data_IF_732188775737
#
_entry.id   IF_732188775737
#
_cell.length_a   1.000
_cell.length_b   1.000
_cell.length_c   1.000
_cell.angle_alpha   90.00
_cell.angle_beta   90.00
_cell.angle_gamma   90.00
#
_symmetry.space_group_name_H-M   'P 1'
#
loop_
_entity.id
_entity.type
_entity.pdbx_description
1 polymer ?
#
# COMPACT_ATOMS: atom_id res chain seq x y z
N UNK A 1 -0.39 -16.85 3.95
CA UNK A 1 0.28 -15.85 5.44
C UNK A 1 -0.85 -15.43 6.26
N UNK A 2 -0.52 -14.70 7.09
CA UNK A 2 -1.46 -14.24 8.02
C UNK A 2 -0.39 -13.16 8.98
N UNK A 3 -0.62 -11.68 8.17
CA UNK A 3 0.56 -10.34 8.75
C UNK A 3 -0.71 -9.55 9.15
N UNK A 4 -2.11 -9.73 9.40
CA UNK A 4 -3.08 -8.54 9.40
C UNK A 4 -2.54 -8.04 7.61
N UNK A 5 -3.24 -6.76 7.71
CA UNK A 5 -3.61 -5.54 6.72
C UNK A 5 -2.86 -5.89 5.59
N UNK A 6 -1.15 -6.43 6.15
CA UNK A 6 0.17 -6.41 5.42
C UNK A 6 0.12 -7.77 4.49
N UNK A 7 -0.89 -8.65 4.86
CA UNK A 7 -0.84 -10.17 4.64
C UNK A 7 -0.06 -9.99 3.23
N UNK A 8 -1.07 -9.48 2.25
CA UNK A 8 -0.85 -9.27 0.88
C UNK A 8 0.38 -9.64 -0.23
N UNK A 9 1.29 -8.01 0.52
CA UNK A 9 2.08 -7.47 0.42
C UNK A 9 3.34 -8.14 0.50
N UNK A 10 3.23 -8.63 2.01
CA UNK A 10 4.20 -9.55 2.56
C UNK A 10 4.22 -11.01 1.67
N UNK A 11 2.94 -11.50 1.08
CA UNK A 11 3.60 -13.09 0.88
C UNK A 11 3.88 -12.72 -0.68
N UNK A 12 3.99 -11.32 -1.20
CA UNK A 12 4.70 -11.20 -2.74
C UNK A 12 6.18 -10.87 -2.21
N UNK A 13 6.31 -10.24 -1.38
CA UNK A 13 7.84 -10.15 -1.27
C UNK A 13 8.22 -11.42 -0.78
N UNK A 14 7.76 -12.61 -0.13
CA UNK A 14 7.86 -13.82 -0.35
C UNK A 14 8.20 -14.52 -1.29
N UNK A 15 6.95 -14.39 -2.42
CA UNK A 15 6.71 -14.91 -3.54
C UNK A 15 8.09 -14.52 -4.25
N UNK A 16 8.39 -12.89 -4.47
CA UNK A 16 9.59 -12.57 -5.36
C UNK A 16 10.98 -13.52 -4.78
N UNK A 17 11.33 -13.78 -3.71
CA UNK A 17 12.16 -14.58 -2.82
C UNK A 17 12.25 -16.10 -3.32
N UNK A 18 11.15 -16.69 -3.29
CA UNK A 18 10.95 -17.45 -4.21
C UNK A 18 11.35 -18.23 -5.44
N UNK A 19 10.88 -17.27 -6.33
CA UNK A 19 11.57 -17.33 -7.50
C UNK A 19 13.51 -16.69 -7.42
N UNK A 20 13.83 -15.82 -6.57
CA UNK A 20 14.56 -15.77 -7.18
C UNK A 20 15.77 -16.40 -6.16
N UNK A 21 15.35 -17.33 -5.24
CA UNK A 21 16.07 -18.46 -4.72
C UNK A 21 16.16 -19.98 -5.79
N UNK A 22 15.34 -19.60 -7.26
CA UNK A 22 15.17 -20.43 -8.12
C UNK A 22 14.50 -21.89 -7.35
N UNK A 23 13.82 -21.46 -6.19
CA UNK A 23 12.59 -22.30 -5.97
C UNK A 23 11.36 -22.88 -6.68
N UNK A 24 10.92 -21.90 -7.59
CA UNK A 24 9.91 -22.15 -7.74
C UNK A 24 10.23 -21.22 -9.03
N UNK A 25 9.38 -21.34 -10.61
CA UNK A 25 9.36 -20.42 -11.82
C UNK A 25 7.72 -19.73 -11.59
N UNK A 26 6.71 -20.10 -10.91
CA UNK A 26 5.64 -19.01 -10.77
C UNK A 26 5.36 -19.73 -9.42
N UNK A 27 4.80 -18.33 -9.05
CA UNK A 27 3.89 -18.24 -7.28
C UNK A 27 3.18 -17.65 -7.69
N UNK A 28 1.62 -18.11 -7.46
CA UNK A 28 0.18 -17.67 -6.88
C UNK A 28 0.51 -17.27 -5.58
N UNK A 29 -0.13 -15.70 -5.39
CA UNK A 29 -0.72 -15.23 -4.64
C UNK A 29 -2.08 -15.01 -3.97
N UNK A 30 -2.58 -15.36 -3.26
CA UNK A 30 -4.11 -15.10 -3.00
C UNK A 30 -4.34 -14.24 -1.95
N UNK A 31 -4.73 -12.98 -2.08
CA UNK A 31 -5.35 -12.49 -0.90
C UNK A 31 -6.90 -12.57 -1.04
N UNK A 32 -7.80 -12.96 -0.25
CA UNK A 32 -8.70 -12.97 0.33
C UNK A 32 -9.66 -12.55 1.80
N UNK A 33 -10.30 -11.89 1.88
CA UNK A 33 -11.31 -11.54 3.15
C UNK A 33 -13.10 -11.23 3.09
N UNK A 34 -13.16 -11.34 3.90
CA UNK A 34 -14.78 -11.33 4.27
C UNK A 34 -15.12 -10.92 5.52
N UNK A 35 -16.42 -9.83 5.57
CA UNK A 35 -16.56 -9.60 6.57
C UNK A 35 -17.77 -10.09 7.15
N UNK A 36 -16.98 -10.26 8.50
CA UNK A 36 -18.11 -11.32 9.64
C UNK A 36 -18.47 -10.10 10.95
N UNK A 37 -19.99 -10.75 10.64
CA UNK A 37 -20.16 -10.00 12.53
C UNK A 37 -19.17 -9.61 13.62
N UNK A 38 -18.06 -10.94 13.43
CA UNK A 38 -17.25 -11.14 14.75
C UNK A 38 -16.16 -9.86 14.48
N UNK A 39 -15.46 -10.10 12.93
CA UNK A 39 -14.68 -8.48 12.40
C UNK A 39 -15.10 -7.35 13.12
N UNK A 40 -16.52 -6.96 12.39
CA UNK A 40 -17.25 -5.79 12.39
C UNK A 40 -17.22 -5.66 13.98
N UNK A 41 -17.85 -6.29 14.97
CA UNK A 41 -18.01 -5.98 16.21
C UNK A 41 -16.68 -5.64 16.92
N UNK A 42 -15.44 -6.92 16.61
CA UNK A 42 -13.88 -6.34 17.09
C UNK A 42 -13.52 -4.79 16.43
N UNK A 43 -13.80 -4.39 15.60
CA UNK A 43 -13.11 -2.84 14.71
C UNK A 43 -14.46 -1.86 15.62
N UNK A 44 -15.42 -2.34 15.93
CA UNK A 44 -16.08 -1.15 16.76
C UNK A 44 -16.07 -1.39 18.19
N UNK A 45 -15.31 -1.92 19.01
CA UNK A 45 -14.77 -2.31 20.54
C UNK A 45 -13.54 -1.36 20.38
N UNK A 46 -12.65 -1.18 19.05
CA UNK A 46 -11.55 -0.59 18.81
C UNK A 46 -11.94 1.01 18.85
N UNK A 47 -13.00 1.09 18.39
CA UNK A 47 -13.78 2.81 18.46
C UNK A 47 -13.05 3.06 16.82
N UNK A 48 -13.09 1.68 15.80
CA UNK A 48 -11.84 2.97 14.60
C UNK A 48 -13.00 2.54 13.84
N UNK A 49 -14.28 2.07 13.51
CA UNK A 49 -15.20 2.33 12.39
C UNK A 49 -15.64 3.63 12.42
N UNK A 50 -15.14 3.97 11.05
CA UNK A 50 -16.46 5.71 10.47
C UNK A 50 -17.87 5.48 10.43
N UNK A 51 -18.33 6.29 11.23
CA UNK A 51 -20.04 6.26 10.38
C UNK A 51 -20.47 6.77 9.52
N UNK A 52 -19.61 7.33 8.57
CA UNK A 52 -19.58 7.81 7.50
C UNK A 52 -19.08 7.15 6.69
N UNK A 53 -18.09 7.68 5.08
CA UNK A 53 -17.55 7.69 4.15
C UNK A 53 -16.04 7.28 4.20
N UNK A 54 -15.28 6.64 4.20
CA UNK A 54 -13.93 6.67 4.21
C UNK A 54 -13.21 7.92 3.66
N UNK A 55 -12.85 8.43 4.44
CA UNK A 55 -11.76 9.77 4.00
C UNK A 55 -10.17 10.05 4.23
N UNK A 56 -9.17 8.73 3.73
CA UNK A 56 -8.02 8.68 3.78
C UNK A 56 -7.41 10.33 3.58
N UNK A 57 -6.50 10.78 4.79
CA UNK A 57 -5.85 11.71 5.21
C UNK A 57 -6.55 12.82 5.42
N UNK A 58 -7.98 13.00 4.82
CA UNK A 58 -8.55 14.30 5.09
C UNK A 58 -8.75 14.80 6.64
N UNK A 59 -9.19 15.77 6.64
CA UNK A 59 -9.35 16.60 8.32
C UNK A 59 -10.54 15.79 8.78
N UNK A 60 -11.55 15.50 7.92
CA UNK A 60 -12.84 15.00 8.82
C UNK A 60 -12.70 13.81 9.08
N UNK A 61 -11.65 13.22 8.59
CA UNK A 61 -11.61 11.72 8.44
C UNK A 61 -11.83 10.88 10.10
N UNK A 62 -12.65 10.01 10.20
CA UNK A 62 -12.97 9.58 11.47
C UNK A 62 -12.60 8.07 11.79
N UNK A 63 -12.33 7.27 11.27
CA UNK A 63 -12.45 5.91 11.30
C UNK A 63 -12.10 5.38 9.96
N UNK A 64 -12.28 3.94 9.65
CA UNK A 64 -12.33 2.86 8.59
C UNK A 64 -13.35 2.40 8.23
N UNK A 65 -13.96 2.25 6.60
CA UNK A 65 -15.24 1.58 6.60
C UNK A 65 -14.51 0.19 6.00
N UNK A 66 -15.22 -1.21 6.69
CA UNK A 66 -14.57 -2.21 6.08
C UNK A 66 -15.33 -2.77 5.05
N UNK A 67 -14.29 -3.32 4.22
CA UNK A 67 -14.40 -4.14 3.08
C UNK A 67 -13.99 -5.22 2.77
N UNK A 68 -15.00 -6.01 1.87
CA UNK A 68 -14.67 -7.31 1.12
C UNK A 68 -14.08 -7.54 0.08
N UNK A 69 -13.07 -8.62 -0.05
CA UNK A 69 -12.40 -8.77 -1.64
C UNK A 69 -11.82 -10.07 -1.52
N UNK A 70 -11.81 -10.19 -2.99
CA UNK A 70 -10.15 -11.74 -3.07
C UNK A 70 -9.94 -10.97 -4.62
N UNK A 71 -8.65 -11.22 -4.61
CA UNK A 71 -7.52 -10.63 -5.87
C UNK A 71 -6.54 -11.94 -5.91
N UNK A 72 -5.96 -12.09 -6.96
CA UNK A 72 -4.66 -12.87 -7.09
C UNK A 72 -3.71 -12.50 -8.30
N UNK A 73 -2.02 -12.70 -7.76
CA UNK A 73 -1.62 -11.88 -8.15
C UNK A 73 -0.46 -13.34 -9.26
N UNK A 74 0.25 -13.58 -9.94
CA UNK A 74 1.11 -14.64 -10.69
C UNK A 74 2.24 -14.04 -10.45
N UNK A 75 2.89 -14.17 -9.86
CA UNK A 75 4.68 -13.75 -10.03
C UNK A 75 5.35 -15.15 -10.82
N UNK A 76 6.21 -14.62 -12.08
CA UNK A 76 6.89 -15.65 -13.00
C UNK A 76 8.65 -14.93 -12.82
N UNK A 77 9.39 -15.82 -13.08
CA UNK A 77 10.72 -15.32 -13.34
C UNK A 77 10.75 -14.99 -14.83
N UNK A 78 9.82 -15.43 -15.83
CA UNK A 78 10.06 -15.02 -17.42
C UNK A 78 8.86 -14.54 -16.92
N UNK A 79 9.29 -13.07 -17.80
CA UNK A 79 8.90 -11.76 -17.66
C UNK A 79 7.77 -11.54 -18.76
N UNK A 80 6.59 -12.14 -18.80
CA UNK A 80 5.48 -11.68 -19.62
C UNK A 80 4.76 -10.60 -19.65
N UNK A 81 4.94 -9.66 -18.51
CA UNK A 81 4.30 -8.41 -17.62
C UNK A 81 5.15 -7.13 -18.02
N UNK A 82 3.81 -6.33 -18.25
CA UNK A 82 4.59 -4.81 -18.39
C UNK A 82 5.09 -4.47 -17.08
N UNK A 83 4.75 -4.98 -15.86
CA UNK A 83 5.02 -4.87 -14.67
C UNK A 83 5.97 -5.14 -14.30
N UNK A 84 7.04 -5.18 -13.32
CA UNK A 84 8.00 -5.98 -12.52
C UNK A 84 7.65 -5.34 -10.55
N UNK A 85 7.80 -6.44 -10.11
CA UNK A 85 7.90 -6.19 -8.49
C UNK A 85 9.77 -6.61 -8.50
N UNK A 86 10.41 -5.05 -8.15
CA UNK A 86 11.41 -4.74 -8.31
C UNK A 86 12.22 -5.29 -6.96
N UNK A 87 11.49 -5.05 -5.68
CA UNK A 87 11.70 -5.38 -4.65
C UNK A 87 10.54 -5.09 -3.31
N UNK A 88 11.19 -5.16 -2.09
CA UNK A 88 10.41 -4.53 -0.98
C UNK A 88 10.48 -5.41 0.01
N UNK A 89 10.01 -4.83 1.77
CA UNK A 89 10.15 -4.86 2.83
C UNK A 89 9.56 -4.91 3.61
N UNK A 90 9.71 -5.62 4.82
CA UNK A 90 8.80 -5.87 6.21
C UNK A 90 9.61 -5.79 7.28
N UNK A 91 9.09 -4.35 8.28
CA UNK A 91 9.52 -4.07 9.30
C UNK A 91 8.03 -4.36 10.80
N UNK A 92 8.65 -3.98 11.94
CA UNK A 92 7.82 -3.80 13.03
C UNK A 92 8.28 -2.97 13.18
N UNK A 93 7.04 -2.15 14.17
CA UNK A 93 6.88 -0.97 14.98
C UNK A 93 7.93 -1.47 16.62
N UNK A 94 7.07 -2.39 17.06
CA UNK A 94 7.38 -3.39 18.06
C UNK A 94 7.00 -2.35 19.51
N UNK A 95 5.78 -1.44 19.08
CA UNK A 95 5.20 -0.58 19.92
C UNK A 95 3.95 -0.71 20.03
N UNK A 96 2.93 -1.05 19.86
CA UNK A 96 1.57 -1.59 19.93
C UNK A 96 1.06 -2.79 19.33
N UNK A 97 0.04 -3.20 20.10
CA UNK A 97 -0.41 -4.13 19.17
C UNK A 97 -1.48 -3.11 18.12
N UNK A 98 -2.35 -2.86 18.20
CA UNK A 98 -3.47 -1.86 17.09
C UNK A 98 -3.08 -0.88 16.81
N UNK A 99 -2.06 0.74 17.86
CA UNK A 99 -1.71 1.71 17.58
C UNK A 99 -0.36 1.68 16.21
N UNK A 100 -0.06 2.25 15.56
CA UNK A 100 1.25 2.41 14.46
C UNK A 100 1.87 3.19 15.28
N UNK A 101 3.26 3.13 14.93
CA UNK A 101 4.38 4.18 15.27
C UNK A 101 3.87 5.74 15.65
N UNK A 102 4.46 6.59 16.12
CA UNK A 102 4.13 7.78 16.66
C UNK A 102 5.16 8.28 15.87
N UNK A 103 6.00 8.06 15.44
CA UNK A 103 7.01 8.83 14.88
C UNK A 103 6.83 8.54 13.15
N UNK A 104 6.16 7.24 12.87
CA UNK A 104 6.77 6.95 11.42
C UNK A 104 7.86 6.35 10.89
N UNK A 105 9.18 6.31 11.72
CA UNK A 105 10.22 6.04 11.15
C UNK A 105 10.24 4.36 10.91
N UNK A 106 9.64 3.31 11.21
CA UNK A 106 9.76 1.91 10.90
C UNK A 106 9.28 2.03 9.77
N UNK A 107 8.01 2.34 9.42
CA UNK A 107 7.65 2.37 8.18
C UNK A 107 8.67 3.18 7.45
N UNK A 108 8.87 4.17 7.67
CA UNK A 108 9.97 5.31 6.98
C UNK A 108 11.14 4.30 6.61
N UNK A 109 11.59 3.61 7.86
CA UNK A 109 12.82 2.25 7.79
C UNK A 109 12.68 1.51 6.54
N UNK A 110 11.34 1.02 6.77
CA UNK A 110 10.39 -0.11 5.89
C UNK A 110 11.33 0.45 4.30
N UNK A 111 9.95 1.81 3.84
CA UNK A 111 10.30 2.14 2.48
C UNK A 111 11.62 2.29 2.28
N UNK A 112 12.64 2.72 2.96
CA UNK A 112 13.85 2.77 2.37
C UNK A 112 14.94 1.50 1.92
N UNK A 113 14.66 0.31 3.00
CA UNK A 113 14.73 -0.84 2.16
C UNK A 113 14.18 -1.47 1.37
N UNK A 114 12.79 -1.09 0.99
CA UNK A 114 12.58 -2.06 -0.21
C UNK A 114 12.91 -0.85 -1.68
N UNK A 115 13.39 0.73 -1.61
CA UNK A 115 13.80 1.51 -2.25
C UNK A 115 15.07 0.81 -2.77
N UNK A 116 15.82 0.44 -1.77
CA UNK A 116 17.47 -0.26 -1.50
C UNK A 116 17.37 -1.38 -2.29
N UNK A 117 16.49 -2.52 -1.54
CA UNK A 117 16.18 -3.43 -2.17
C UNK A 117 15.59 -3.83 -3.90
N UNK A 118 14.75 -2.53 -4.25
CA UNK A 118 14.71 -2.33 -5.83
C UNK A 118 15.70 -1.40 -6.51
N UNK A 119 17.13 -1.14 -6.21
CA UNK A 119 17.71 -0.24 -6.22
C UNK A 119 17.80 0.42 -6.99
N UNK A 120 16.62 1.75 -6.60
CA UNK A 120 16.47 3.15 -6.83
C UNK A 120 16.58 4.44 -5.59
N UNK A 121 16.24 5.15 -6.16
CA UNK A 121 16.26 6.19 -5.08
C UNK A 121 14.79 6.81 -4.84
N UNK A 122 15.00 8.01 -4.04
CA UNK A 122 13.45 8.28 -3.89
C UNK A 122 12.47 9.03 -4.92
N UNK A 123 13.60 10.05 -5.19
CA UNK A 123 13.13 10.56 -6.43
C UNK A 123 12.66 10.08 -7.43
N UNK A 124 12.71 8.76 -8.06
CA UNK A 124 12.01 7.99 -8.87
C UNK A 124 10.82 7.89 -9.05
N UNK A 125 9.72 7.70 -7.49
CA UNK A 125 8.64 7.09 -7.53
C UNK A 125 7.82 8.38 -8.12
N UNK A 126 6.92 8.19 -8.83
CA UNK A 126 6.13 8.18 -9.49
C UNK A 126 4.55 8.56 -9.20
N UNK A 127 4.40 7.75 -8.55
CA UNK A 127 3.41 7.54 -7.31
C UNK A 127 3.43 6.84 -6.30
N UNK A 128 2.73 7.57 -4.85
CA UNK A 128 2.50 6.08 -3.57
C UNK A 128 1.06 5.64 -3.69
N UNK A 129 1.04 4.21 -3.79
CA UNK A 129 -0.25 3.64 -3.37
C UNK A 129 -0.20 3.54 -2.10
N UNK A 130 -0.56 4.38 -1.68
CA UNK A 130 -0.36 4.45 0.20
C UNK A 130 -1.43 3.42 0.88
N UNK A 131 -1.34 3.28 2.78
CA UNK A 131 -2.46 2.12 3.45
C UNK A 131 -3.74 3.16 3.17
N UNK A 132 -3.65 4.66 3.87
CA UNK A 132 -4.62 5.59 3.98
C UNK A 132 -6.12 4.92 4.57
N UNK A 133 -6.04 4.26 5.83
CA UNK A 133 -7.49 3.75 6.43
C UNK A 133 -8.35 4.74 7.09
N UNK A 134 -7.81 6.19 6.86
CA UNK A 134 -9.15 6.92 7.51
C UNK A 134 -8.49 7.26 8.79
N UNK A 135 -8.15 6.04 9.19
CA UNK A 135 -7.63 6.29 11.15
C UNK A 135 -6.77 7.54 11.12
N UNK A 136 -7.05 8.17 12.45
CA UNK A 136 -6.32 9.00 12.72
C UNK A 136 -5.03 9.01 12.68
N UNK A 137 -4.52 7.64 13.40
CA UNK A 137 -3.39 7.56 13.96
C UNK A 137 -2.33 6.89 12.43
N UNK A 138 -2.93 5.97 11.87
CA UNK A 138 -2.52 5.53 10.84
C UNK A 138 -1.98 6.54 9.83
N UNK A 139 -2.82 7.13 9.30
CA UNK A 139 -3.01 8.23 8.64
C UNK A 139 -2.00 9.45 8.53
N UNK A 140 -1.51 9.64 9.84
CA UNK A 140 -0.40 10.57 10.69
C UNK A 140 0.91 9.97 10.39
N UNK A 141 0.99 8.70 11.23
CA UNK A 141 2.43 7.78 11.08
C UNK A 141 2.65 7.36 9.36
N UNK A 142 1.55 7.39 8.67
CA UNK A 142 1.67 7.47 7.35
C UNK A 142 2.46 8.35 6.77
N UNK A 143 1.89 9.36 7.24
CA UNK A 143 2.08 10.72 5.92
C UNK A 143 3.23 10.99 6.86
N UNK A 144 3.83 11.02 8.02
CA UNK A 144 5.47 10.75 8.60
C UNK A 144 6.72 9.96 8.12
N UNK A 145 6.45 8.92 7.77
CA UNK A 145 6.97 7.73 7.12
C UNK A 145 7.45 8.35 5.64
N UNK A 146 6.31 9.01 4.92
CA UNK A 146 6.54 9.24 3.39
C UNK A 146 7.68 10.56 3.31
N UNK A 147 7.31 11.77 4.25
CA UNK A 147 7.96 13.33 4.41
C UNK A 147 9.51 12.62 5.03
N UNK A 148 9.89 11.39 5.81
CA UNK A 148 11.08 11.15 6.71
C UNK A 148 12.18 10.01 4.92
N UNK A 149 11.00 10.08 3.99
CA UNK A 149 12.01 9.34 2.76
C UNK A 149 11.95 10.47 1.48
N UNK A 150 11.69 11.92 2.15
CA UNK A 150 11.67 13.14 0.93
C UNK A 150 10.78 12.46 -0.24
N UNK A 151 9.95 11.81 -0.45
CA UNK A 151 8.81 11.42 -1.44
C UNK A 151 7.52 12.37 -1.42
N UNK A 152 7.90 13.72 -0.74
CA UNK A 152 6.61 14.64 -0.51
C UNK A 152 5.90 15.00 -1.34
N UNK A 153 6.88 15.65 -2.19
CA UNK A 153 6.11 16.17 -3.88
C UNK A 153 5.52 15.09 -4.93
N UNK A 154 5.54 13.31 -4.14
CA UNK A 154 4.99 12.37 -5.53
C UNK A 154 3.71 12.33 -4.97
N UNK A 155 2.75 12.35 -5.89
CA UNK A 155 1.03 11.85 -5.81
C UNK A 155 1.03 10.74 -4.63
N UNK A 156 0.31 10.95 -4.06
CA UNK A 156 -0.34 9.60 -3.20
C UNK A 156 -1.52 9.53 -2.89
N UNK A 157 -2.17 7.72 -2.93
CA UNK A 157 -3.41 7.95 -3.04
C UNK A 157 -3.75 6.36 -1.96
N UNK A 158 -5.00 6.92 -1.87
CA UNK A 158 -5.68 5.68 -0.65
C UNK A 158 -6.96 5.44 -2.02
N UNK A 159 -6.95 4.32 -2.37
CA UNK A 159 -8.66 3.69 -2.73
C UNK A 159 -9.50 3.17 -1.46
N UNK A 160 -8.92 3.30 -0.65
CA UNK A 160 -9.83 2.62 0.36
C UNK A 160 -11.39 3.76 0.67
N UNK A 161 -11.27 4.99 0.12
CA UNK A 161 -12.37 5.43 0.07
C UNK A 161 -13.41 5.19 -1.12
N UNK A 162 -13.03 3.91 -2.08
CA UNK A 162 -13.75 3.58 -2.99
C UNK A 162 -14.52 2.29 -2.48
N UNK A 163 -13.90 0.99 -1.85
CA UNK A 163 -14.40 0.03 -1.80
C UNK A 163 -14.19 -0.34 -0.08
N UNK A 164 -13.35 0.64 0.99
CA UNK A 164 -13.34 0.24 2.25
C UNK A 164 -11.68 -0.49 2.22
N UNK A 165 -11.74 -1.13 3.38
CA UNK A 165 -10.54 -1.67 4.01
C UNK A 165 -10.61 -2.85 4.25
N UNK A 166 -10.25 -4.25 2.91
CA UNK A 166 -10.19 -5.57 2.42
C UNK A 166 -9.49 -6.00 3.59
N UNK A 167 -8.97 -5.36 4.48
CA UNK A 167 -8.23 -6.64 5.82
C UNK A 167 -6.81 -7.04 4.88
N UNK A 168 -6.58 -8.10 5.51
CA UNK A 168 -5.56 -8.17 4.65
C UNK A 168 -5.40 -9.27 3.32
N UNK A 169 -6.57 -9.08 2.33
CA UNK A 169 -6.62 -8.99 1.21
C UNK A 169 -6.50 -7.18 0.46
N UNK A 170 -6.17 -6.05 1.32
CA UNK A 170 -5.70 -4.75 0.91
C UNK A 170 -4.52 -4.84 0.34
N UNK A 171 -3.75 -5.62 0.27
CA UNK A 171 -2.21 -5.61 -0.35
C UNK A 171 -2.00 -5.72 -1.55
N UNK A 172 -3.31 -7.00 -2.02
CA UNK A 172 -3.10 -7.64 -3.05
C UNK A 172 -3.80 -6.76 -4.19
N UNK A 173 -5.30 -6.27 -3.43
CA UNK A 173 -6.65 -5.35 -4.26
C UNK A 173 -5.49 -3.74 -4.82
N UNK A 174 -4.99 -3.37 -3.84
CA UNK A 174 -3.69 -2.17 -3.96
C UNK A 174 -3.04 -2.07 -5.16
N UNK A 175 -1.97 -3.60 -5.08
CA UNK A 175 -1.25 -3.80 -5.91
C UNK A 175 -1.62 -3.88 -7.27
N UNK A 176 -2.65 -4.56 -7.35
CA UNK A 176 -3.30 -4.54 -9.02
C UNK A 176 -4.02 -3.14 -9.26
N UNK A 177 -4.49 -2.52 -8.73
CA UNK A 177 -4.67 -1.20 -9.17
C UNK A 177 -3.61 -0.48 -9.13
N UNK A 178 -2.35 -0.89 -8.34
CA UNK A 178 -1.09 -0.06 -8.89
C UNK A 178 -1.14 -0.37 -10.05
N UNK A 179 -0.61 -1.06 -10.50
CA UNK A 179 -0.36 -2.24 -11.89
C UNK A 179 -1.17 -1.44 -13.20
N UNK A 180 -2.71 -1.56 -12.79
CA UNK A 180 -3.49 -0.62 -13.85
C UNK A 180 -2.98 0.48 -13.89
N UNK A 181 -3.23 1.43 -12.76
CA UNK A 181 -2.64 2.58 -13.06
C UNK A 181 -1.24 3.51 -13.86
N UNK A 182 -0.43 2.11 -13.58
CA UNK A 182 1.05 1.95 -14.43
C UNK A 182 0.80 1.77 -16.13
N UNK A 183 -0.19 0.45 -16.41
CA UNK A 183 -0.17 -0.09 -17.49
C UNK A 183 -1.12 1.22 -18.24
N UNK A 184 -2.44 2.35 -17.71
CA UNK A 184 -2.67 3.45 -18.28
C UNK A 184 -2.39 4.27 -18.11
N UNK A 185 -0.66 4.84 -17.33
CA UNK A 185 -0.52 5.80 -17.08
C UNK A 185 -1.79 7.06 -16.60
N UNK A 186 -2.38 6.48 -15.27
CA UNK A 186 -3.86 7.30 -15.10
C UNK A 186 -3.60 7.38 -13.55
N UNK A 187 -3.61 7.99 -12.78
CA UNK A 187 -3.40 8.52 -11.21
C UNK A 187 -5.22 9.08 -10.77
N UNK A 188 -5.52 8.46 -9.90
CA UNK A 188 -7.14 8.35 -9.62
C UNK A 188 -7.09 9.68 -8.12
N UNK A 189 -7.80 10.64 -7.88
CA UNK A 189 -7.98 11.07 -6.56
C UNK A 189 -8.50 9.92 -5.63
N UNK A 190 -7.54 10.21 -4.25
CA UNK A 190 -8.36 9.79 -2.84
C UNK A 190 -9.49 10.25 -2.92
N UNK A 191 -10.35 9.49 -3.26
CA UNK A 191 -11.80 9.40 -2.73
C UNK A 191 -12.08 10.07 -1.33
N UNK A 192 -12.93 10.80 -1.03
CA UNK A 192 -13.28 11.05 0.06
C UNK A 192 -12.09 12.63 0.76
N UNK A 193 -11.12 12.64 -0.11
CA UNK A 193 -10.07 13.99 0.53
C UNK A 193 -10.26 14.97 -0.41
N UNK A 194 -10.72 15.97 0.53
CA UNK A 194 -11.43 17.38 0.40
C UNK A 194 -10.01 18.47 0.73
N UNK A 195 -9.35 18.32 2.16
CA UNK A 195 -8.83 19.04 3.30
C UNK A 195 -7.56 18.45 4.16
N UNK A 196 -6.55 18.66 3.70
CA UNK A 196 -5.39 17.95 4.38
C UNK A 196 -5.59 18.28 6.24
N UNK A 197 -5.16 16.60 6.66
CA UNK A 197 -5.66 16.29 8.14
C UNK A 197 -4.98 15.76 8.79
N UNK A 198 -3.69 16.12 8.59
CA UNK A 198 -2.43 15.34 8.71
C UNK A 198 -1.31 16.29 8.98
N UNK A 199 -0.17 15.92 9.81
CA UNK A 199 1.06 16.73 9.75
C UNK A 199 2.02 16.52 8.83
N UNK A 200 2.15 15.83 8.08
CA UNK A 200 3.36 15.13 7.32
C UNK A 200 3.05 16.13 6.26
N UNK A 201 3.86 16.45 5.56
CA UNK A 201 3.80 17.20 4.08
C UNK A 201 3.86 16.42 2.87
N UNK A 202 2.56 15.62 2.71
CA UNK A 202 2.62 14.83 1.59
C UNK A 202 1.52 15.26 0.70
N UNK A 203 1.68 15.02 -0.42
CA UNK A 203 0.71 15.40 -1.65
C UNK A 203 -0.21 14.24 -1.69
N UNK A 204 -1.41 14.72 -0.77
CA UNK A 204 -2.78 13.78 -1.42
C UNK A 204 -3.16 14.27 -2.79
N UNK A 205 -3.30 13.14 -3.79
CA UNK A 205 -3.71 13.27 -5.07
C UNK A 205 -5.63 13.47 -4.42
N UNK A 206 -5.83 14.53 -5.68
CA UNK A 206 -7.81 15.30 -5.18
C UNK A 206 -8.26 15.01 -6.84
N UNK A 207 -7.52 14.76 -7.74
CA UNK A 207 -7.40 15.28 -9.15
C UNK A 207 -7.25 13.81 -9.67
N UNK A 208 -7.94 13.62 -11.10
CA UNK A 208 -7.42 12.49 -12.16
C UNK A 208 -6.07 13.38 -13.14
N UNK A 209 -4.74 12.94 -13.08
CA UNK A 209 -3.61 13.04 -13.34
C UNK A 209 -3.47 11.90 -14.47
N UNK A 210 -3.45 12.13 -15.94
CA UNK A 210 -2.40 11.38 -16.94
C UNK A 210 -1.11 11.89 -16.89
N UNK A 211 -0.41 10.99 -16.25
CA UNK A 211 1.15 10.59 -16.71
C UNK A 211 1.52 9.45 -16.59
N UNK A 212 2.85 9.61 -17.40
CA UNK A 212 3.21 8.68 -17.60
C UNK A 212 4.36 7.64 -15.75
N UNK A 213 4.04 6.46 -15.77
CA UNK A 213 3.98 6.06 -14.36
C UNK A 213 5.40 4.57 -14.74
N UNK A 214 6.79 5.34 -14.00
CA UNK A 214 7.71 4.13 -14.50
C UNK A 214 7.51 3.72 -13.58
N UNK A 215 7.53 3.92 -11.63
CA UNK A 215 7.70 3.45 -10.79
C UNK A 215 6.42 3.43 -9.65
N UNK A 216 5.88 2.81 -8.97
CA UNK A 216 5.06 2.90 -7.80
C UNK A 216 5.73 2.24 -6.45
N UNK A 217 5.56 2.91 -5.52
CA UNK A 217 5.47 2.76 -3.68
C UNK A 217 4.66 2.07 -3.50
N UNK A 218 4.44 1.07 -3.05
CA UNK A 218 3.48 0.54 -2.27
C UNK A 218 3.54 1.12 -0.89
N UNK A 219 2.65 1.08 0.06
CA UNK A 219 3.07 1.08 1.47
C UNK A 219 1.65 0.49 2.61
N UNK A 220 1.92 -0.48 2.93
CA UNK A 220 0.72 -0.94 4.04
C UNK A 220 1.46 -1.25 5.30
N UNK A 221 0.89 -1.37 6.30
CA UNK A 221 0.06 -1.27 7.76
C UNK A 221 -0.47 -1.56 8.85
N UNK A 222 -0.67 -2.47 9.57
CA UNK A 222 -1.15 -3.57 9.76
C UNK A 222 -1.01 -3.38 11.63
N UNK A 223 -2.43 -4.38 12.25
CA UNK A 223 -2.23 -4.82 13.69
C UNK A 223 -1.05 -5.43 13.86
N UNK A 224 -0.16 -5.06 15.02
CA UNK A 224 0.80 -5.87 15.47
C UNK A 224 2.25 -4.82 15.45
N UNK A 225 1.52 -3.57 14.51
CA UNK A 225 2.52 -2.82 14.21
C UNK A 225 3.59 -3.19 13.39
N UNK A 226 2.83 -4.20 12.30
CA UNK A 226 3.84 -4.85 11.21
C UNK A 226 3.79 -3.50 9.83
N UNK A 227 4.56 -3.39 9.16
CA UNK A 227 4.70 -2.55 8.10
C UNK A 227 5.62 -3.27 7.18
N UNK A 228 4.74 -3.43 5.41
CA UNK A 228 5.51 -3.18 4.50
C UNK A 228 5.27 -2.49 3.31
N UNK A 229 6.30 -2.17 2.82
CA UNK A 229 6.41 -1.46 1.60
C UNK A 229 6.96 -2.47 0.15
N UNK A 230 6.58 -1.91 -1.55
CA UNK A 230 6.93 -2.74 -2.09
C UNK A 230 7.06 -1.81 -3.52
N UNK A 231 8.08 -1.79 -3.81
CA UNK A 231 8.48 -1.34 -5.47
C UNK A 231 7.67 -2.26 -6.57
N UNK A 232 6.97 -1.17 -7.21
CA UNK A 232 6.72 -1.59 -8.63
C UNK A 232 6.91 -0.87 -9.91
N UNK A 233 7.73 -1.80 -10.94
CA UNK A 233 8.27 -0.82 -11.97
C UNK A 233 8.00 -0.88 -13.40
N UNK A 234 7.56 -0.37 -14.01
CA UNK A 234 7.52 -0.75 -15.60
C UNK A 234 8.37 -1.07 -16.37
N UNK A 235 8.18 -1.71 -17.29
CA UNK A 235 9.44 -2.76 -18.01
C UNK A 235 9.86 -1.47 -18.99
N UNK A 236 10.95 -0.85 -19.40
CA UNK A 236 11.77 -0.16 -20.38
C UNK A 236 11.84 -1.11 -22.01
N UNK A 237 11.75 -2.42 -21.81
CA UNK A 237 11.71 -3.54 -22.92
C UNK A 237 10.48 -3.10 -23.61
N UNK A 238 10.82 -2.52 -25.05
CA UNK A 238 10.28 -2.14 -26.39
C UNK A 238 9.99 -3.92 -26.71
N UNK A 239 9.27 -3.57 -27.49
CA UNK A 239 9.15 -4.66 -29.06
C UNK A 239 9.42 -6.11 -28.61
N UNK A 240 8.60 -7.15 -28.95
CA UNK A 240 8.80 -7.85 -29.06
C UNK A 240 9.23 -8.10 -30.44
N UNK A 241 10.57 -8.85 -31.01
CA UNK A 241 11.00 -9.32 -32.15
C UNK A 241 10.04 -10.96 -32.37
#
# INVERSE_FOLDING_TARGET
>A
MSNACISGVSASIIAKRFLDYDDFNHVVVLGCDVVTKFVLSGFQSFKAISKNECKPFDKNRDGVVLGEASGAIIFSKKISSEIQFLGGSISNDANHISGPSKTGEELAFCINNALQNANITHDKIDFVMAHGTATHYNDEMESKAISLNKINNTPVVSIKGNYGHTLGASGIIEMITAVECMKHGLIFPSYGFEEKGISGDILVNSVHQKKEINYALKTTSGFGGCNAAAVLAKSQSAIYY
#
